data_IF_698003053426
#
_entry.id   IF_698003053426
#
_cell.length_a   1.000
_cell.length_b   1.000
_cell.length_c   1.000
_cell.angle_alpha   90.00
_cell.angle_beta   90.00
_cell.angle_gamma   90.00
#
_symmetry.space_group_name_H-M   'P 1'
#
loop_
_entity.id
_entity.type
_entity.pdbx_description
1 polymer ?
#
# COMPACT_ATOMS: atom_id res chain seq x y z
N UNK A 1 34.26 10.79 -22.27
CA UNK A 1 34.10 11.89 -21.45
C UNK A 1 33.04 10.75 -20.57
N UNK A 2 33.13 11.06 -19.30
CA UNK A 2 32.58 10.65 -17.94
C UNK A 2 31.72 12.22 -17.62
N UNK A 3 30.35 11.97 -18.04
CA UNK A 3 29.55 13.04 -17.29
C UNK A 3 29.74 13.41 -16.06
N UNK A 4 30.24 14.35 -15.05
CA UNK A 4 30.65 14.70 -14.25
C UNK A 4 28.55 14.88 -13.57
N UNK A 5 28.53 13.80 -13.35
CA UNK A 5 27.22 13.78 -12.15
C UNK A 5 27.41 15.32 -11.27
N UNK A 6 26.69 16.22 -11.05
CA UNK A 6 26.64 17.27 -9.88
C UNK A 6 26.19 16.87 -8.89
N UNK A 7 26.49 17.23 -8.10
CA UNK A 7 25.77 16.98 -6.20
C UNK A 7 25.06 17.11 -6.36
N UNK A 8 24.29 18.24 -7.24
CA UNK A 8 23.15 18.50 -6.71
C UNK A 8 22.07 17.91 -8.04
N UNK A 9 22.32 16.96 -9.06
CA UNK A 9 21.89 15.80 -9.47
C UNK A 9 21.94 14.28 -8.76
N UNK A 10 22.98 14.27 -8.05
CA UNK A 10 23.25 12.88 -7.01
C UNK A 10 22.15 13.15 -5.56
N UNK A 11 22.12 14.55 -5.35
CA UNK A 11 20.90 14.84 -3.78
C UNK A 11 19.50 14.76 -4.48
N UNK A 12 19.12 14.96 -5.77
CA UNK A 12 17.54 15.10 -6.49
C UNK A 12 17.42 13.31 -6.30
N UNK A 13 18.49 12.39 -7.30
CA UNK A 13 18.00 10.99 -7.16
C UNK A 13 17.68 10.49 -5.42
N UNK A 14 19.04 11.37 -4.85
CA UNK A 14 18.89 10.18 -3.43
C UNK A 14 17.23 10.39 -2.38
N UNK A 15 16.99 11.89 -3.45
CA UNK A 15 15.69 12.06 -2.53
C UNK A 15 14.44 11.56 -2.97
N UNK A 16 14.63 11.22 -4.25
CA UNK A 16 13.83 10.49 -5.58
C UNK A 16 13.61 8.90 -4.42
N UNK A 17 14.76 8.04 -4.76
CA UNK A 17 15.08 6.94 -3.71
C UNK A 17 14.60 6.74 -2.78
N UNK A 18 14.64 8.07 -1.70
CA UNK A 18 14.12 7.96 -0.38
C UNK A 18 12.66 8.00 -0.56
N UNK A 19 11.89 8.73 -1.36
CA UNK A 19 10.54 8.83 -1.75
C UNK A 19 10.15 7.52 -2.00
N UNK A 20 10.84 6.54 -3.17
CA UNK A 20 9.94 5.32 -3.54
C UNK A 20 10.22 4.50 -2.33
N UNK A 21 11.35 4.24 -1.85
CA UNK A 21 11.49 3.15 -0.88
C UNK A 21 10.41 3.56 0.48
N UNK A 22 9.86 4.78 0.94
CA UNK A 22 9.05 4.81 1.86
C UNK A 22 7.70 4.79 0.96
N UNK A 23 7.30 4.88 0.19
CA UNK A 23 6.16 4.33 -0.66
C UNK A 23 6.05 2.81 -0.42
N UNK A 24 6.98 1.93 -0.84
CA UNK A 24 7.03 0.72 -0.53
C UNK A 24 6.81 0.40 0.66
N UNK A 25 7.93 0.55 1.41
CA UNK A 25 7.69 0.33 2.72
C UNK A 25 5.73 0.36 3.72
N UNK A 26 5.47 1.68 3.01
CA UNK A 26 3.87 1.84 3.08
C UNK A 26 2.97 0.46 2.40
N UNK A 27 3.44 0.25 1.43
CA UNK A 27 2.04 -0.75 1.09
C UNK A 27 2.57 -2.43 1.45
N UNK A 28 3.85 -2.07 1.71
CA UNK A 28 4.07 -3.88 2.13
C UNK A 28 3.52 -3.86 3.94
N UNK A 29 3.80 -2.95 4.24
CA UNK A 29 2.95 -2.56 5.89
C UNK A 29 1.37 -2.37 5.77
N UNK A 30 0.49 -1.96 4.54
CA UNK A 30 -0.59 -1.99 4.51
C UNK A 30 -1.18 -3.40 3.89
N UNK A 31 -0.14 -4.38 3.08
CA UNK A 31 -0.05 -5.73 2.36
C UNK A 31 -0.40 -6.89 3.83
N UNK A 32 1.03 -6.66 4.46
CA UNK A 32 0.80 -7.40 5.90
C UNK A 32 -0.52 -7.31 6.57
N UNK A 33 -1.09 -6.08 7.06
CA UNK A 33 -2.11 -6.07 8.03
C UNK A 33 -3.87 -6.48 7.15
N UNK A 34 -3.88 -6.52 5.83
CA UNK A 34 -4.86 -6.87 4.91
C UNK A 34 -4.75 -8.94 4.95
N UNK A 35 -3.25 -9.14 4.92
CA UNK A 35 -3.21 -10.66 4.92
C UNK A 35 -3.31 -10.94 6.46
N UNK A 36 -2.81 -10.52 7.49
CA UNK A 36 -3.58 -10.72 8.59
C UNK A 36 -5.02 -10.67 9.41
N UNK A 37 -5.60 -10.44 8.42
CA UNK A 37 -7.50 -10.07 8.38
C UNK A 37 -7.50 -11.60 7.33
N UNK A 38 -7.51 -11.39 6.03
CA UNK A 38 -7.64 -13.03 5.14
C UNK A 38 -7.10 -13.83 5.73
N UNK A 39 -6.08 -14.16 6.65
CA UNK A 39 -5.34 -15.10 7.20
C UNK A 39 -6.57 -15.33 8.59
N UNK A 40 -6.87 -14.52 9.17
CA UNK A 40 -8.12 -14.73 10.58
C UNK A 40 -9.02 -14.86 9.85
N UNK A 41 -9.89 -15.01 8.53
CA UNK A 41 -10.61 -15.40 7.79
C UNK A 41 -10.53 -16.74 7.46
N UNK A 42 -10.03 -17.59 7.29
CA UNK A 42 -9.75 -18.91 7.31
C UNK A 42 -11.07 -19.82 7.70
N UNK A 43 -11.38 -19.30 9.43
CA UNK A 43 -12.05 -20.05 9.99
C UNK A 43 -13.57 -18.82 9.99
N UNK A 44 -13.92 -18.14 9.00
CA UNK A 44 -14.69 -17.16 9.20
C UNK A 44 -15.45 -16.79 8.61
N UNK A 45 -16.99 -16.27 8.38
CA UNK A 45 -18.06 -16.24 6.65
C UNK A 45 -17.13 -14.71 6.30
N UNK A 46 -17.20 -15.11 5.32
CA UNK A 46 -17.06 -13.91 4.27
C UNK A 46 -17.20 -12.14 4.43
N UNK A 47 -18.47 -12.47 5.20
CA UNK A 47 -19.15 -10.70 5.67
C UNK A 47 -18.48 -10.28 6.84
N UNK A 48 -17.87 -11.58 7.98
CA UNK A 48 -17.39 -11.33 8.66
C UNK A 48 -15.75 -10.71 8.58
N UNK A 49 -15.31 -11.19 7.94
CA UNK A 49 -13.79 -10.88 7.14
C UNK A 49 -14.09 -9.67 7.00
N UNK A 50 -14.99 -9.19 5.87
CA UNK A 50 -15.33 -8.20 5.11
C UNK A 50 -15.59 -6.58 6.36
N UNK A 51 -16.32 -6.51 7.38
CA UNK A 51 -16.29 -6.28 8.31
C UNK A 51 -15.55 -5.53 9.09
N UNK A 52 -14.34 -6.77 9.50
CA UNK A 52 -13.02 -6.94 10.27
C UNK A 52 -11.66 -5.99 9.12
N UNK A 53 -12.35 -6.31 7.95
CA UNK A 53 -11.18 -5.16 6.69
C UNK A 53 -11.70 -4.11 6.95
N UNK A 54 -12.91 -3.90 6.91
CA UNK A 54 -13.48 -2.27 7.12
C UNK A 54 -12.91 -1.65 8.41
N UNK A 55 -13.18 -2.30 9.56
CA UNK A 55 -12.44 -1.62 10.76
C UNK A 55 -11.38 -1.28 11.39
N UNK A 56 -10.24 -2.38 10.57
CA UNK A 56 -9.13 -2.73 10.74
C UNK A 56 -8.37 -1.22 9.74
N UNK A 57 -8.94 -1.33 8.34
CA UNK A 57 -8.90 0.05 7.66
C UNK A 57 -9.42 1.06 8.09
N UNK A 58 -10.73 1.37 9.08
CA UNK A 58 -10.41 2.54 9.67
C UNK A 58 -9.69 3.15 10.94
N UNK A 59 -9.14 2.45 11.66
CA UNK A 59 -8.11 2.43 12.33
C UNK A 59 -6.75 2.41 11.66
N UNK A 60 -6.53 2.13 11.30
CA UNK A 60 -4.95 2.70 9.82
C UNK A 60 -5.62 3.59 9.28
N UNK A 61 -6.60 4.31 9.64
CA UNK A 61 -7.04 5.93 8.62
C UNK A 61 -6.24 6.73 9.52
N UNK A 62 -6.42 6.78 10.92
CA UNK A 62 -5.50 7.30 11.64
C UNK A 62 -4.01 7.45 11.35
N UNK A 63 -3.35 6.34 11.58
CA UNK A 63 -2.12 6.55 10.98
C UNK A 63 -1.74 7.08 9.64
N UNK A 64 -2.69 6.81 8.61
CA UNK A 64 -2.42 6.99 7.08
C UNK A 64 -2.68 8.54 7.40
N UNK A 65 -3.17 9.17 7.96
CA UNK A 65 -3.49 10.72 7.97
C UNK A 65 -2.15 11.23 8.50
N UNK A 66 -1.19 10.70 8.90
CA UNK A 66 0.03 10.96 9.70
C UNK A 66 1.17 10.84 8.45
N UNK A 67 0.90 10.43 7.63
CA UNK A 67 1.53 9.95 6.09
C UNK A 67 1.77 10.85 5.74
N UNK A 68 2.74 11.15 4.44
CA UNK A 68 2.56 11.87 3.39
C UNK A 68 1.60 11.64 2.02
N UNK A 69 0.79 12.65 1.86
CA UNK A 69 -0.34 12.44 1.10
C UNK A 69 -0.26 11.19 -0.31
N UNK A 70 1.21 10.60 -0.80
CA UNK A 70 1.19 10.34 -1.86
C UNK A 70 1.36 8.84 -1.08
N UNK A 71 1.62 8.65 0.27
CA UNK A 71 1.40 7.60 0.73
C UNK A 71 0.68 6.75 1.31
N UNK A 72 -0.86 7.89 1.25
CA UNK A 72 -2.03 7.79 1.85
C UNK A 72 -2.29 6.96 0.77
N UNK A 73 -2.74 7.85 -0.40
CA UNK A 73 -3.06 7.28 -1.90
C UNK A 73 -2.66 5.72 -1.61
N UNK A 74 -1.23 5.46 -1.50
CA UNK A 74 -1.08 4.20 -2.05
C UNK A 74 -1.73 2.51 -0.83
N UNK A 75 -1.86 3.18 0.62
CA UNK A 75 -2.31 2.34 1.23
C UNK A 75 -3.95 2.03 1.09
N UNK A 76 -4.67 3.58 1.00
CA UNK A 76 -5.92 3.28 0.79
C UNK A 76 -6.02 2.50 -0.69
N UNK A 77 -5.39 2.27 -1.29
CA UNK A 77 -5.19 1.42 -2.38
C UNK A 77 -5.48 0.39 -2.41
N UNK A 78 -4.45 0.04 -2.05
CA UNK A 78 -3.87 -1.71 -1.19
C UNK A 78 -5.05 -1.95 -0.69
N UNK A 79 -5.60 -1.57 0.67
CA UNK A 79 -7.04 -1.45 1.21
C UNK A 79 -8.37 -2.03 0.18
N UNK A 80 -8.32 -0.90 -0.29
CA UNK A 80 -9.82 -0.66 -1.59
C UNK A 80 -9.95 -2.22 -2.19
N UNK A 81 -8.51 -2.63 -3.03
CA UNK A 81 -7.99 -3.43 -3.59
C UNK A 81 -8.64 -4.91 -2.77
N UNK A 82 -7.95 -5.01 -1.60
CA UNK A 82 -8.40 -6.03 -0.83
C UNK A 82 -10.16 -6.54 -0.52
N UNK A 83 -10.68 -5.06 -0.13
CA UNK A 83 -11.83 -5.00 0.00
C UNK A 83 -12.88 -5.56 -1.65
N UNK A 84 -12.28 -5.29 -3.20
CA UNK A 84 -12.84 -5.70 -3.97
C UNK A 84 -12.79 -7.49 -4.05
N UNK A 85 -11.50 -7.63 -4.13
CA UNK A 85 -11.07 -9.04 -3.97
C UNK A 85 -11.80 -10.10 -2.90
N UNK A 86 -12.17 -9.69 -2.28
CA UNK A 86 -13.29 -10.23 -1.22
C UNK A 86 -14.42 -9.65 -1.19
N UNK A 87 -14.77 -8.87 -2.35
CA UNK A 87 -16.79 -9.22 -2.50
C UNK A 87 -16.91 -9.99 -3.96
N UNK A 88 -15.34 -9.80 -5.15
CA UNK A 88 -15.36 -10.30 -6.22
C UNK A 88 -14.16 -11.02 -6.11
N UNK A 89 -14.09 -12.21 -6.11
CA UNK A 89 -12.43 -13.12 -6.51
C UNK A 89 -12.16 -12.97 -7.63
N UNK A 90 -12.85 -12.65 -8.53
CA UNK A 90 -12.67 -12.54 -10.08
C UNK A 90 -12.09 -11.11 -10.65
N UNK A 91 -12.18 -9.93 -9.85
CA UNK A 91 -11.80 -8.96 -9.82
C UNK A 91 -10.47 -8.39 -10.24
N UNK A 92 -10.20 -8.26 -11.47
CA UNK A 92 -8.45 -7.88 -12.11
C UNK A 92 -8.13 -7.32 -10.82
N UNK A 93 -6.73 -7.77 -10.46
CA UNK A 93 -6.48 -7.12 -10.00
C UNK A 93 -4.79 -5.95 -10.66
N UNK A 94 -5.13 -4.89 -10.60
CA UNK A 94 -4.60 -3.94 -11.43
C UNK A 94 -3.75 -3.30 -9.99
N UNK A 95 -2.31 -3.84 -9.82
CA UNK A 95 -0.96 -3.51 -9.30
C UNK A 95 -0.85 -2.01 -9.72
N UNK A 96 -1.86 -0.84 -9.44
CA UNK A 96 -1.22 0.30 -10.29
C UNK A 96 -0.13 0.74 -10.14
N UNK A 97 1.49 0.83 -10.61
CA UNK A 97 2.33 1.09 -10.73
C UNK A 97 3.60 0.79 -10.03
N UNK A 98 4.11 -0.36 -10.96
CA UNK A 98 4.86 -0.97 -11.26
C UNK A 98 5.20 -1.44 -12.43
N UNK A 99 5.74 -0.06 -13.47
CA UNK A 99 6.20 -0.34 -14.60
C UNK A 99 7.55 -0.37 -13.89
N UNK A 100 8.34 -0.65 -15.54
CA UNK A 100 10.19 -0.58 -15.31
C UNK A 100 10.01 0.47 -15.57
#
# INVERSE_FOLDING_TARGET
>A
MEEEISLKTLNAHFRALAEDHNVLVARTTAMQSVLEVLAWGVWHERDEIAQRLLQMGAQSIEAVNQLPPRMQQEVVAVWNQAYKQLADPDAEVSIMGVGP
#
